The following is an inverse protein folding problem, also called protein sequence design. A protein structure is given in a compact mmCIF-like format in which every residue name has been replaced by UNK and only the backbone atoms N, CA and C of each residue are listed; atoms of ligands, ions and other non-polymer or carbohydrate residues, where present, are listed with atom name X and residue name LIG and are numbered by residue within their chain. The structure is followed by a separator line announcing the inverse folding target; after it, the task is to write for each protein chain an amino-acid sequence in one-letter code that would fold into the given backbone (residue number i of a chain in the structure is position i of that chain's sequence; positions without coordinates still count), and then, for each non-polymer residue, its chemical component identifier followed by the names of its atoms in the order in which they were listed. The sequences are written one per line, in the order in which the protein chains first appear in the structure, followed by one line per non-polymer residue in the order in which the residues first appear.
data_IF_699819316912
#
_entry.id   IF_699819316912
#
_cell.length_a   1.000
_cell.length_b   1.000
_cell.length_c   1.000
_cell.angle_alpha   90.00
_cell.angle_beta   90.00
_cell.angle_gamma   90.00
#
_symmetry.space_group_name_H-M   'P 1'
#
loop_
_entity.id
_entity.type
_entity.pdbx_description
1 polymer ?
#
# COMPACT_ATOMS: atom_id res chain seq x y z
N UNK A 1 -1.12 -7.73 19.66
CA UNK A 1 -2.74 -8.71 19.08
C UNK A 1 -2.74 -9.75 19.74
N UNK A 2 -4.12 -10.76 19.76
CA UNK A 2 -4.37 -11.35 19.98
C UNK A 2 -4.46 -12.74 18.70
N UNK A 3 -3.94 -13.88 19.37
CA UNK A 3 -4.09 -14.91 18.61
C UNK A 3 -4.60 -15.11 17.26
N UNK A 4 -6.07 -14.87 17.04
CA UNK A 4 -7.08 -14.49 16.25
C UNK A 4 -6.52 -13.57 14.72
N UNK A 5 -6.51 -12.36 15.20
CA UNK A 5 -5.98 -11.39 14.61
C UNK A 5 -4.58 -11.88 14.27
N UNK A 6 -3.50 -12.34 14.55
CA UNK A 6 -2.13 -12.66 14.28
C UNK A 6 -2.50 -13.74 12.79
N UNK A 7 -3.56 -14.74 13.04
CA UNK A 7 -3.60 -16.02 12.51
C UNK A 7 -4.57 -15.59 10.97
N UNK A 8 -5.19 -14.50 11.25
CA UNK A 8 -5.77 -13.93 10.20
C UNK A 8 -4.70 -12.88 9.56
N UNK A 9 -3.81 -12.24 9.74
CA UNK A 9 -3.24 -11.66 9.51
C UNK A 9 -2.01 -11.95 8.31
N UNK A 10 -1.40 -13.25 8.51
CA UNK A 10 -0.78 -14.20 8.33
C UNK A 10 -1.66 -15.18 7.02
N UNK A 11 -2.88 -15.24 7.23
CA UNK A 11 -3.56 -16.02 5.75
C UNK A 11 -3.73 -14.86 4.92
N UNK A 12 -3.99 -13.42 5.63
CA UNK A 12 -4.22 -12.09 4.75
C UNK A 12 -3.23 -12.31 3.38
N UNK A 13 -2.05 -11.62 4.33
CA UNK A 13 -0.71 -11.35 3.39
C UNK A 13 -0.46 -12.15 2.51
N UNK A 14 -0.91 -13.97 2.56
CA UNK A 14 -0.31 -14.40 1.26
C UNK A 14 -1.34 -14.66 0.39
N UNK A 15 -2.67 -13.87 0.94
CA UNK A 15 -4.15 -14.24 -0.08
C UNK A 15 -3.37 -13.34 -1.26
N UNK A 16 -4.35 -13.82 -2.51
CA UNK A 16 -4.13 -13.19 -3.69
C UNK A 16 -5.58 -12.74 -4.34
N UNK A 17 -5.97 -11.59 -5.14
CA UNK A 17 -7.47 -11.40 -5.49
C UNK A 17 -7.36 -12.34 -7.03
N UNK A 18 -5.99 -11.60 -7.63
CA UNK A 18 -5.75 -12.02 -8.78
C UNK A 18 -4.71 -12.91 -8.74
N UNK A 19 -4.48 -14.30 -9.96
CA UNK A 19 -3.13 -14.90 -10.05
C UNK A 19 -2.02 -13.82 -9.96
N UNK A 20 -2.08 -12.95 -11.06
CA UNK A 20 -1.05 -12.00 -11.48
C UNK A 20 -0.58 -11.02 -10.33
N UNK A 21 -1.28 -10.84 -9.39
CA UNK A 21 -0.70 -10.21 -7.91
C UNK A 21 0.38 -11.11 -7.64
N UNK A 22 0.93 -10.60 -6.55
CA UNK A 22 2.36 -10.99 -5.90
C UNK A 22 2.63 -10.80 -4.51
N UNK A 23 2.47 -11.42 -3.11
CA UNK A 23 2.78 -10.64 -1.86
C UNK A 23 3.57 -10.04 -1.70
N UNK A 24 3.68 -9.07 -1.43
CA UNK A 24 4.72 -7.89 -1.38
C UNK A 24 5.93 -8.48 -0.63
N UNK A 25 5.71 -9.17 0.50
CA UNK A 25 6.71 -9.53 1.29
C UNK A 25 8.00 -10.86 0.38
N UNK A 26 6.86 -11.42 -0.42
CA UNK A 26 7.56 -12.46 -0.99
C UNK A 26 8.76 -11.65 -2.03
N UNK A 27 7.76 -10.45 -2.52
CA UNK A 27 8.26 -10.27 -3.92
C UNK A 27 10.09 -9.23 -3.36
N UNK A 28 9.84 -8.89 -1.75
CA UNK A 28 10.77 -7.80 -1.38
C UNK A 28 12.01 -9.04 -0.83
N UNK A 29 11.72 -9.90 -0.40
CA UNK A 29 12.32 -10.99 -0.16
C UNK A 29 13.31 -11.49 -0.97
N UNK A 30 12.72 -11.94 -2.52
CA UNK A 30 13.31 -12.48 -3.52
C UNK A 30 14.13 -11.64 -4.39
N UNK A 31 14.31 -10.24 -3.81
CA UNK A 31 15.37 -9.89 -4.51
C UNK A 31 16.83 -10.28 -4.14
N UNK A 32 17.51 -10.04 -5.33
CA UNK A 32 18.64 -10.54 -5.19
C UNK A 32 19.62 -12.15 -5.00
N UNK A 33 17.88 -12.69 -5.17
CA UNK A 33 18.34 -13.87 -5.16
C UNK A 33 17.90 -14.80 -6.44
N UNK A 34 18.23 -15.88 -7.50
CA UNK A 34 18.32 -16.52 -8.04
C UNK A 34 16.57 -16.74 -8.80
N UNK A 35 15.59 -16.93 -7.71
CA UNK A 35 14.21 -16.79 -7.77
C UNK A 35 13.49 -15.46 -7.94
N UNK A 36 14.01 -14.61 -7.98
CA UNK A 36 13.59 -13.16 -8.56
C UNK A 36 11.76 -13.30 -8.77
N UNK A 37 10.97 -12.79 -8.14
CA UNK A 37 9.65 -12.84 -8.32
C UNK A 37 9.30 -11.06 -8.41
N UNK A 38 9.98 -10.26 -9.07
CA UNK A 38 10.14 -9.22 -9.41
C UNK A 38 11.54 -8.60 -9.97
N UNK A 39 11.82 -7.84 -11.13
CA UNK A 39 12.70 -7.38 -11.66
C UNK A 39 12.53 -5.55 -11.76
N UNK A 40 13.43 -5.31 -10.85
CA UNK A 40 14.19 -3.49 -10.41
C UNK A 40 14.93 -3.40 -11.60
N UNK A 41 13.93 -1.85 -12.16
CA UNK A 41 14.97 -1.86 -12.90
C UNK A 41 14.80 0.40 -13.14
N UNK A 42 15.85 1.03 -13.44
CA UNK A 42 16.06 2.21 -13.05
C UNK A 42 14.90 2.81 -14.10
N UNK A 43 13.77 3.72 -13.85
CA UNK A 43 12.96 4.29 -14.82
C UNK A 43 14.26 5.14 -16.20
N UNK A 44 13.37 5.09 -17.25
CA UNK A 44 14.08 5.45 -18.44
C UNK A 44 13.95 6.95 -18.57
N UNK A 45 13.07 7.31 -18.07
CA UNK A 45 12.52 8.66 -17.94
C UNK A 45 13.35 9.52 -16.64
N UNK A 46 13.31 9.07 -15.29
CA UNK A 46 13.97 9.43 -14.43
C UNK A 46 14.90 8.93 -13.40
N UNK A 47 15.96 9.12 -14.23
CA UNK A 47 17.33 7.85 -13.17
C UNK A 47 16.62 7.73 -11.56
N UNK A 48 16.38 8.74 -11.01
CA UNK A 48 15.91 8.39 -9.66
C UNK A 48 15.26 7.50 -9.40
N UNK A 49 13.85 7.56 -10.29
CA UNK A 49 13.46 6.17 -10.07
C UNK A 49 13.45 4.85 -10.63
N UNK A 50 13.06 4.33 -9.53
CA UNK A 50 13.30 2.77 -9.80
C UNK A 50 11.63 1.85 -10.14
N UNK A 51 11.43 1.18 -11.08
CA UNK A 51 10.44 0.70 -11.60
C UNK A 51 10.80 -1.28 -11.31
N UNK A 52 9.96 -1.63 -10.41
CA UNK A 52 9.38 -3.04 -10.33
C UNK A 52 8.51 -3.80 -10.95
N UNK A 53 8.71 -4.56 -12.28
CA UNK A 53 8.39 -4.87 -13.08
C UNK A 53 8.31 -7.09 -13.58
N UNK A 54 7.08 -7.60 -13.33
CA UNK A 54 7.25 -8.89 -14.05
C UNK A 54 8.88 -9.21 -14.64
N UNK A 55 9.08 -10.59 -14.23
CA UNK A 55 10.39 -11.04 -14.92
C UNK A 55 10.03 -11.41 -16.16
N UNK A 56 11.34 -11.18 -17.15
CA UNK A 56 11.33 -11.26 -18.52
C UNK A 56 10.64 -10.22 -19.34
N UNK A 57 9.52 -9.43 -18.63
CA UNK A 57 8.66 -8.20 -18.68
C UNK A 57 8.82 -6.58 -18.94
N UNK A 58 8.30 -5.96 -19.54
CA UNK A 58 7.90 -4.44 -19.32
C UNK A 58 6.53 -4.30 -18.39
N UNK A 59 5.97 -4.81 -18.35
CA UNK A 59 4.64 -5.01 -17.34
C UNK A 59 5.02 -4.73 -15.33
N UNK A 60 4.23 -3.42 -14.92
CA UNK A 60 4.64 -3.12 -13.86
C UNK A 60 4.35 -4.70 -13.06
N UNK A 61 4.91 -4.58 -12.11
CA UNK A 61 4.29 -5.66 -10.62
C UNK A 61 3.45 -5.24 -9.83
N UNK A 62 2.16 -5.78 -9.65
CA UNK A 62 1.03 -5.92 -8.64
C UNK A 62 1.12 -6.34 -7.27
N UNK A 63 1.35 -5.73 -6.46
CA UNK A 63 1.46 -6.18 -5.22
C UNK A 63 0.18 -6.50 -4.39
N UNK A 64 0.31 -7.14 -3.93
CA UNK A 64 -0.74 -7.45 -2.26
C UNK A 64 -0.31 -7.52 -1.27
N UNK A 65 -0.58 -6.70 -0.10
CA UNK A 65 -0.05 -6.80 1.17
C UNK A 65 -1.21 -6.58 2.31
N UNK A 66 -1.20 -7.24 3.28
CA UNK A 66 -2.27 -6.98 4.20
C UNK A 66 -1.73 -6.39 5.35
N UNK A 67 -2.37 -5.58 6.53
CA UNK A 67 -1.90 -4.56 7.55
C UNK A 67 -3.61 -4.84 8.56
N UNK A 68 -2.96 -4.50 9.92
CA UNK A 68 -4.37 -3.85 10.78
C UNK A 68 -4.56 -2.93 9.96
N UNK A 69 -5.98 -2.79 10.27
CA UNK A 69 -6.61 -1.74 9.99
C UNK A 69 -6.73 -1.04 11.12
N UNK A 70 -6.00 0.47 11.14
CA UNK A 70 -6.48 1.99 12.11
C UNK A 70 -7.13 2.56 12.83
N UNK A 71 -7.53 3.10 11.18
CA UNK A 71 -8.39 4.14 10.73
C UNK A 71 -8.72 4.48 9.09
N UNK A 72 -9.92 5.29 9.00
CA UNK A 72 -10.23 5.94 7.47
C UNK A 72 -10.76 7.32 7.73
N UNK A 73 -10.90 8.00 6.57
CA UNK A 73 -11.68 9.03 6.85
C UNK A 73 -13.48 8.17 6.27
N UNK A 74 -14.43 8.69 6.31
CA UNK A 74 -15.94 8.17 6.30
C UNK A 74 -15.80 7.67 4.78
N UNK A 75 -16.11 6.02 5.13
CA UNK A 75 -16.10 5.42 3.90
C UNK A 75 -16.79 5.86 2.46
N UNK A 76 -18.11 6.79 2.99
CA UNK A 76 -18.98 6.99 2.01
C UNK A 76 -18.73 8.48 1.19
N UNK A 77 -17.76 9.41 1.77
CA UNK A 77 -17.60 10.44 1.31
C UNK A 77 -16.35 10.66 1.33
N UNK A 78 -15.37 10.21 2.18
CA UNK A 78 -13.65 10.67 2.28
C UNK A 78 -14.14 12.10 3.44
N UNK A 79 -13.36 12.84 2.88
CA UNK A 79 -13.28 14.12 2.94
C UNK A 79 -14.28 15.11 2.03
N UNK A 80 -15.11 14.70 1.43
CA UNK A 80 -15.63 15.67 0.71
C UNK A 80 -17.22 16.06 1.16
N UNK A 81 -17.70 16.65 1.64
CA UNK A 81 -18.90 17.29 2.54
C UNK A 81 -19.32 18.33 1.37
N UNK A 82 -20.82 17.56 0.43
CA UNK A 82 -21.18 18.23 -0.52
C UNK A 82 -21.96 19.84 -0.14
N UNK A 83 -21.36 20.95 -0.85
CA UNK A 83 -22.33 21.93 -0.91
C UNK A 83 -22.11 22.78 0.47
N UNK A 84 -23.41 22.97 1.44
CA UNK A 84 -23.69 23.37 2.91
C UNK A 84 -23.70 22.48 3.63
N UNK A 85 -23.96 21.13 3.38
CA UNK A 85 -24.22 19.77 3.92
C UNK A 85 -23.42 19.86 5.72
N UNK A 86 -24.01 19.77 6.71
CA UNK A 86 -23.23 19.36 7.85
C UNK A 86 -21.71 18.54 7.82
N UNK A 87 -20.40 19.89 8.58
CA UNK A 87 -19.22 18.11 8.24
C UNK A 87 -19.61 16.92 9.29
N UNK A 88 -19.23 16.01 9.08
CA UNK A 88 -18.68 14.97 10.23
C UNK A 88 -17.65 15.51 11.12
N UNK A 89 -18.20 15.18 12.36
CA UNK A 89 -17.29 15.75 13.48
C UNK A 89 -15.77 15.20 13.52
N UNK A 90 -15.61 14.62 12.81
CA UNK A 90 -14.04 13.82 13.00
C UNK A 90 -13.72 14.20 11.60
N UNK A 91 -13.69 15.21 11.04
CA UNK A 91 -13.32 15.70 9.88
C UNK A 91 -12.71 17.05 10.36
N UNK A 92 -11.77 17.18 9.78
CA UNK A 92 -10.96 18.61 10.30
C UNK A 92 -11.75 19.49 9.51
N UNK A 93 -11.56 20.74 9.17
CA UNK A 93 -12.44 21.86 8.62
C UNK A 93 -11.50 22.11 7.69
N UNK A 94 -10.40 22.11 7.62
CA UNK A 94 -8.98 22.22 6.89
C UNK A 94 -8.89 21.41 5.65
N UNK A 95 -9.86 20.05 5.79
CA UNK A 95 -9.67 19.20 4.73
C UNK A 95 -10.74 19.37 4.00
N UNK A 96 -12.04 19.43 4.51
CA UNK A 96 -13.19 19.35 3.80
C UNK A 96 -13.02 19.64 2.32
N UNK A 97 -13.22 18.85 1.78
CA UNK A 97 -13.53 19.46 0.32
C UNK A 97 -15.02 19.73 -0.03
N UNK A 98 -15.35 21.22 -0.82
CA UNK A 98 -16.98 21.42 -0.77
C UNK A 98 -17.62 21.12 -1.77
N UNK A 99 -16.62 20.54 -3.32
CA UNK A 99 -16.94 20.31 -4.20
C UNK A 99 -16.17 18.96 -4.57
N UNK A 100 -16.39 18.23 -5.67
CA UNK A 100 -15.62 17.23 -6.36
C UNK A 100 -14.60 17.48 -7.12
N UNK A 101 -13.43 17.04 -6.76
CA UNK A 101 -12.13 17.82 -7.34
C UNK A 101 -10.55 17.32 -6.73
N UNK A 102 -9.55 17.54 -6.71
CA UNK A 102 -8.39 16.69 -6.91
C UNK A 102 -8.09 16.78 -5.20
N UNK A 103 -8.99 18.19 -4.75
CA UNK A 103 -8.79 18.00 -2.91
C UNK A 103 -9.66 17.16 -2.43
N UNK A 104 -10.67 16.53 -3.77
CA UNK A 104 -11.38 15.15 -2.64
C UNK A 104 -10.54 14.02 -2.69
N UNK A 105 -10.71 13.99 -1.38
CA UNK A 105 -9.46 12.45 -1.15
C UNK A 105 -10.43 11.54 -0.24
N UNK A 106 -10.00 10.38 -0.47
CA UNK A 106 -10.41 9.37 1.13
C UNK A 106 -8.95 8.74 1.34
N UNK A 107 -8.41 8.54 2.57
CA UNK A 107 -7.35 8.14 3.26
C UNK A 107 -7.84 7.27 4.25
N UNK A 108 -6.40 6.20 4.40
CA UNK A 108 -6.84 5.47 5.75
C UNK A 108 -5.45 5.24 6.08
N UNK A 109 -5.38 4.61 7.08
CA UNK A 109 -3.62 3.69 8.29
C UNK A 109 -3.75 3.09 8.38
N UNK A 110 -3.00 2.07 8.41
CA UNK A 110 -2.75 0.77 8.75
C UNK A 110 -1.60 0.98 10.15
N UNK A 111 -1.83 0.67 11.16
CA UNK A 111 -1.72 0.35 12.07
C UNK A 111 -0.03 -0.50 11.73
N UNK A 112 0.70 0.00 12.03
CA UNK A 112 2.01 -0.74 12.15
C UNK A 112 2.97 -0.79 13.96
N UNK A 113 2.24 -0.30 15.29
CA UNK A 113 2.97 -0.63 15.85
C UNK A 113 3.09 -2.34 16.21
N UNK A 114 2.13 -3.07 16.31
CA UNK A 114 1.84 -5.03 16.32
C UNK A 114 2.78 -5.16 15.32
N UNK A 115 2.20 -4.84 13.93
CA UNK A 115 2.95 -5.82 12.85
C UNK A 115 4.14 -4.63 12.39
N UNK A 116 5.20 -4.53 12.78
CA UNK A 116 6.28 -4.10 11.70
C UNK A 116 7.08 -4.46 10.73
N UNK A 117 6.77 -5.89 9.92
CA UNK A 117 6.86 -6.47 8.74
C UNK A 117 7.27 -5.47 7.62
N UNK A 118 6.53 -4.19 7.20
CA UNK A 118 6.63 -3.28 6.68
C UNK A 118 7.73 -2.59 6.56
N UNK A 119 7.94 -2.49 7.77
CA UNK A 119 9.12 -1.45 7.19
C UNK A 119 10.83 -1.88 7.39
N UNK A 120 10.52 -3.25 8.07
CA UNK A 120 11.55 -4.44 7.08
C UNK A 120 11.70 -4.63 5.88
N UNK A 121 10.63 -4.43 5.03
CA UNK A 121 10.41 -4.64 4.05
C UNK A 121 11.18 -3.60 3.20
N UNK A 122 10.56 -2.16 3.30
CA UNK A 122 10.93 -1.57 3.14
C UNK A 122 12.67 -1.03 3.27
N UNK A 123 13.25 -1.22 3.88
CA UNK A 123 14.48 -1.09 4.12
C UNK A 123 15.64 -1.88 3.36
N UNK A 124 14.80 -3.54 3.60
CA UNK A 124 15.25 -4.53 2.43
C UNK A 124 15.53 -4.01 0.87
N UNK A 125 14.47 -3.28 0.64
CA UNK A 125 13.92 -2.60 -0.72
C UNK A 125 14.83 -1.74 -1.28
N UNK A 126 14.96 -0.27 -0.01
CA UNK A 126 15.41 0.61 -0.05
C UNK A 126 17.30 0.51 -0.39
N UNK A 127 17.65 -1.14 0.22
CA UNK A 127 18.72 -1.15 0.37
C UNK A 127 19.51 -1.84 -0.76
N UNK A 128 18.57 -2.69 -1.57
CA UNK A 128 18.64 -3.40 -2.88
C UNK A 128 18.61 -1.88 -4.14
N UNK A 129 18.02 -0.65 -4.13
CA UNK A 129 18.04 0.18 -5.11
C UNK A 129 19.11 0.99 -4.80
N UNK A 130 19.63 0.85 -4.02
CA UNK A 130 20.94 2.06 -3.80
C UNK A 130 21.97 1.74 -4.77
#
# INVERSE_FOLDING_TARGET
MDQLTLEALVKWKEYRYRPVEIPFADAVRSLGTPDELVEARQSTTRKSDWVLCRPGTSAPAIFVYAGVFSEADPYETGNLVWGKAPAPDCLDEGRIARYTGFKAAYSYAIETYSDKEIWGLQTLMDTYMQ
#
